data_IF_848409415767
#
_entry.id   IF_848409415767
#
_cell.length_a   1.000
_cell.length_b   1.000
_cell.length_c   1.000
_cell.angle_alpha   90.00
_cell.angle_beta   90.00
_cell.angle_gamma   90.00
#
_symmetry.space_group_name_H-M   'P 1'
#
loop_
_entity.id
_entity.type
_entity.pdbx_description
1 polymer ?
#
# COMPACT_ATOMS: atom_id res chain seq x y z
N UNK A 1 11.34 -21.43 -11.60
CA UNK A 1 11.16 -20.72 -12.24
C UNK A 1 11.60 -19.89 -12.50
N UNK A 2 11.39 -18.82 -13.36
CA UNK A 2 12.08 -17.48 -13.45
C UNK A 2 11.22 -16.65 -11.75
N UNK A 3 11.93 -15.55 -11.46
CA UNK A 3 11.69 -14.58 -10.18
C UNK A 3 10.99 -13.61 -11.21
N UNK A 4 9.77 -13.64 -11.45
CA UNK A 4 8.51 -12.21 -11.68
C UNK A 4 9.18 -11.01 -11.14
N UNK A 5 10.38 -10.31 -11.58
CA UNK A 5 10.63 -9.24 -10.93
C UNK A 5 10.36 -7.88 -11.42
N UNK A 6 9.45 -6.97 -11.35
CA UNK A 6 9.37 -5.83 -11.73
C UNK A 6 9.70 -4.40 -11.28
N UNK A 7 10.25 -3.81 -11.90
CA UNK A 7 10.43 -2.36 -11.11
C UNK A 7 9.20 -1.38 -11.86
N UNK A 8 8.42 -0.86 -10.77
CA UNK A 8 7.90 0.28 -10.81
C UNK A 8 8.52 1.81 -9.88
N UNK A 9 8.24 2.84 -10.74
CA UNK A 9 8.73 4.35 -10.46
C UNK A 9 7.61 5.13 -10.31
N UNK A 10 7.55 6.16 -9.23
CA UNK A 10 6.17 6.69 -9.42
C UNK A 10 7.15 8.27 -9.15
N UNK A 11 6.07 8.93 -9.48
CA UNK A 11 6.66 10.50 -9.02
C UNK A 11 5.21 11.44 -8.93
N UNK A 12 5.40 12.26 -8.02
CA UNK A 12 3.95 12.95 -7.54
C UNK A 12 3.58 13.52 -8.30
N UNK A 13 2.21 13.76 -8.75
CA UNK A 13 1.47 14.10 -9.51
C UNK A 13 2.09 15.92 -9.88
N UNK A 14 2.20 16.47 -8.51
CA UNK A 14 2.69 17.81 -8.93
C UNK A 14 3.88 18.47 -7.74
N UNK A 15 5.23 17.72 -8.29
CA UNK A 15 6.15 17.60 -7.45
C UNK A 15 7.16 17.08 -7.20
N UNK A 16 8.89 17.11 -6.65
CA UNK A 16 9.90 16.43 -7.31
C UNK A 16 9.69 15.38 -6.25
N UNK A 17 8.64 14.89 -5.73
CA UNK A 17 8.68 13.50 -4.87
C UNK A 17 8.51 12.82 -5.86
N UNK A 18 9.36 11.22 -5.51
CA UNK A 18 9.80 9.85 -6.63
C UNK A 18 9.84 8.78 -5.47
N UNK A 19 9.47 7.67 -6.41
CA UNK A 19 9.27 5.73 -5.08
C UNK A 19 10.22 4.98 -6.30
N UNK A 20 10.83 4.53 -5.87
CA UNK A 20 11.02 3.56 -6.50
C UNK A 20 11.06 2.06 -5.98
N UNK A 21 10.53 1.59 -6.31
CA UNK A 21 9.84 0.31 -6.10
C UNK A 21 10.31 -1.42 -7.02
N UNK A 22 10.70 -2.10 -6.14
CA UNK A 22 11.19 -3.43 -6.74
C UNK A 22 9.82 -4.78 -6.32
N UNK A 23 9.22 -4.77 -6.98
CA UNK A 23 8.08 -6.06 -6.98
C UNK A 23 8.88 -7.45 -7.50
N UNK A 24 8.91 -8.45 -6.61
CA UNK A 24 8.74 -9.93 -6.81
C UNK A 24 7.89 -10.13 -6.31
N UNK A 25 7.47 -11.26 -7.46
CA UNK A 25 6.83 -12.63 -6.80
C UNK A 25 7.19 -13.52 -7.14
N UNK A 26 7.36 -14.65 -6.22
CA UNK A 26 8.00 -15.86 -5.94
C UNK A 26 7.30 -16.95 -5.45
N UNK A 27 7.24 -18.12 -5.67
CA UNK A 27 6.39 -19.41 -5.24
C UNK A 27 6.27 -19.27 -3.36
N UNK A 28 5.00 -18.64 -3.40
CA UNK A 28 4.63 -19.00 -1.94
C UNK A 28 4.62 -17.44 -1.01
N UNK A 29 5.40 -16.06 -1.99
CA UNK A 29 5.35 -15.39 -1.61
C UNK A 29 5.40 -13.81 -2.02
N UNK A 30 4.98 -12.92 -2.02
CA UNK A 30 5.22 -11.38 -2.87
C UNK A 30 5.95 -10.58 -2.01
N UNK A 31 6.68 -9.82 -2.63
CA UNK A 31 7.82 -8.75 -1.56
C UNK A 31 7.61 -7.75 -2.54
N UNK A 32 7.94 -6.57 -2.09
CA UNK A 32 8.16 -5.24 -2.18
C UNK A 32 8.68 -4.34 -1.74
N UNK A 33 9.77 -3.87 -2.28
CA UNK A 33 11.08 -3.51 -2.00
C UNK A 33 10.96 -2.07 -2.20
N UNK A 34 11.36 -0.74 -1.54
CA UNK A 34 10.76 0.56 -1.96
C UNK A 34 11.73 1.73 -0.67
N UNK A 35 12.16 3.10 -1.56
CA UNK A 35 12.46 3.84 -1.11
C UNK A 35 11.64 4.99 -2.07
N UNK A 36 10.91 5.75 -1.14
CA UNK A 36 10.36 7.27 -1.43
C UNK A 36 10.90 8.45 -0.44
N UNK A 37 10.82 9.48 -1.85
CA UNK A 37 11.29 11.00 -1.13
C UNK A 37 10.01 11.78 -1.46
N UNK A 38 9.48 12.12 -0.15
CA UNK A 38 8.67 12.94 0.24
C UNK A 38 8.66 14.30 -0.17
N UNK A 39 7.96 15.10 -0.74
CA UNK A 39 8.52 16.64 -1.05
C UNK A 39 7.23 17.47 -0.29
N UNK A 40 6.46 17.12 0.75
CA UNK A 40 5.79 18.10 1.15
C UNK A 40 6.42 18.95 2.23
N UNK A 41 5.70 20.14 2.98
CA UNK A 41 6.01 21.49 3.77
C UNK A 41 7.33 20.83 4.96
N UNK A 42 7.13 19.30 4.94
CA UNK A 42 8.37 18.51 5.69
C UNK A 42 9.18 17.69 4.69
N UNK A 43 9.94 17.77 4.23
CA UNK A 43 10.54 16.31 3.66
C UNK A 43 11.24 15.43 4.08
N UNK A 44 10.84 14.43 4.01
CA UNK A 44 11.69 13.38 4.36
C UNK A 44 11.59 12.10 3.51
N UNK A 45 12.58 11.34 3.63
CA UNK A 45 12.58 9.90 2.97
C UNK A 45 12.36 8.34 3.98
N UNK A 46 12.13 7.76 3.16
CA UNK A 46 12.00 6.16 3.80
C UNK A 46 12.35 4.99 3.01
N UNK A 47 12.82 3.81 3.33
CA UNK A 47 13.18 2.73 3.12
C UNK A 47 11.61 1.44 3.43
N UNK A 48 10.94 1.46 2.65
CA UNK A 48 10.35 0.15 3.17
C UNK A 48 10.34 -0.91 2.30
N UNK A 49 10.04 -2.07 3.05
CA UNK A 49 9.55 -3.10 2.82
C UNK A 49 8.29 -4.08 3.12
N UNK A 50 7.07 -4.58 2.34
CA UNK A 50 6.11 -5.15 2.60
C UNK A 50 6.00 -6.68 1.87
N UNK A 51 5.86 -7.83 2.47
CA UNK A 51 5.92 -8.76 2.44
C UNK A 51 4.65 -9.52 2.40
N UNK A 52 4.33 -9.88 1.05
CA UNK A 52 2.75 -10.58 1.79
C UNK A 52 2.57 -12.31 1.33
N UNK A 53 1.49 -12.96 1.62
CA UNK A 53 1.24 -14.53 0.76
C UNK A 53 0.69 -14.63 -0.24
N UNK A 54 0.57 -15.46 -1.20
CA UNK A 54 0.36 -14.99 -2.29
C UNK A 54 -1.43 -14.90 -2.83
N UNK A 55 -1.96 -14.49 -1.33
CA UNK A 55 -3.61 -14.23 -1.47
C UNK A 55 -3.35 -12.79 -1.39
N UNK A 56 -2.23 -11.98 -1.78
CA UNK A 56 -1.71 -10.81 -1.02
C UNK A 56 -2.19 -10.11 0.17
N UNK A 57 -2.17 -10.97 1.04
CA UNK A 57 -2.49 -10.58 3.03
C UNK A 57 -1.08 -9.96 3.04
N UNK A 58 -0.87 -8.72 3.88
CA UNK A 58 0.63 -8.71 4.15
C UNK A 58 1.05 -9.62 5.17
N UNK A 59 2.13 -10.16 5.56
CA UNK A 59 2.69 -10.53 6.54
C UNK A 59 3.81 -9.61 7.70
N UNK A 60 4.13 -8.82 7.04
CA UNK A 60 5.02 -8.16 7.37
C UNK A 60 5.32 -6.61 6.41
N UNK A 61 5.17 -5.85 7.45
CA UNK A 61 5.93 -4.31 6.99
C UNK A 61 6.97 -3.65 7.50
N UNK A 62 8.09 -3.39 7.12
CA UNK A 62 9.00 -2.64 7.90
C UNK A 62 9.30 -0.94 7.11
N UNK A 63 9.61 -0.59 8.00
CA UNK A 63 9.42 1.04 7.41
C UNK A 63 10.95 1.92 8.26
N UNK A 64 11.29 2.56 7.52
CA UNK A 64 12.91 2.65 7.72
C UNK A 64 12.88 4.56 7.68
N UNK A 65 12.86 5.20 8.58
CA UNK A 65 12.49 6.93 8.04
C UNK A 65 14.26 7.43 8.23
N UNK A 66 14.43 7.50 6.84
CA UNK A 66 16.42 7.85 6.20
C UNK A 66 16.71 8.93 7.59
N UNK A 67 17.86 8.81 8.01
CA UNK A 67 18.60 10.00 8.51
C UNK A 67 17.73 10.53 9.87
N UNK A 68 16.40 9.44 10.52
CA UNK A 68 16.61 10.02 11.62
C UNK A 68 16.07 8.88 12.39
N UNK A 69 16.78 7.37 12.39
CA UNK A 69 16.99 6.23 13.43
C UNK A 69 15.52 5.88 13.29
N UNK A 70 13.99 6.44 12.89
CA UNK A 70 12.81 5.99 13.67
C UNK A 70 12.40 4.71 12.54
N UNK A 71 12.37 3.45 13.15
CA UNK A 71 12.14 2.61 12.71
C UNK A 71 10.77 1.95 12.95
N UNK A 72 9.49 1.38 12.18
CA UNK A 72 8.08 0.65 12.67
C UNK A 72 8.48 -0.41 11.79
N UNK A 73 8.21 -1.52 12.88
CA UNK A 73 8.24 -3.01 12.28
C UNK A 73 6.80 -3.63 12.29
N UNK A 74 6.04 -3.77 11.88
CA UNK A 74 4.53 -4.53 11.57
C UNK A 74 4.66 -6.43 11.23
N UNK A 75 4.14 -6.77 11.92
CA UNK A 75 4.25 -8.74 11.94
C UNK A 75 2.91 -9.01 11.78
N UNK A 76 2.40 -9.67 10.92
CA UNK A 76 0.82 -10.01 11.00
C UNK A 76 1.15 -12.31 11.31
N UNK A 77 0.31 -12.77 12.18
CA UNK A 77 0.39 -13.47 11.89
C UNK A 77 0.01 -14.93 10.88
N UNK A 78 -0.90 -14.64 10.03
CA UNK A 78 -1.58 -15.22 9.58
C UNK A 78 -2.67 -15.08 9.02
N UNK A 79 -3.65 -14.98 10.24
CA UNK A 79 -4.91 -14.92 10.91
C UNK A 79 -5.44 -13.43 11.21
N UNK A 80 -4.83 -12.16 10.59
CA UNK A 80 -5.41 -10.51 10.80
C UNK A 80 -4.99 -10.41 12.26
N UNK A 81 -3.83 -10.91 12.86
CA UNK A 81 -3.03 -10.44 14.18
C UNK A 81 -2.04 -9.86 13.85
N UNK A 82 -2.00 -8.70 14.30
CA UNK A 82 -0.69 -7.74 14.18
C UNK A 82 0.00 -7.36 15.35
N UNK A 83 1.13 -7.22 15.29
CA UNK A 83 1.88 -6.68 16.28
C UNK A 83 3.06 -5.66 15.82
N UNK A 84 3.58 -4.65 16.50
CA UNK A 84 4.41 -3.56 15.87
C UNK A 84 5.22 -3.67 17.26
N UNK A 85 6.36 -3.95 16.41
CA UNK A 85 6.97 -3.91 17.43
C UNK A 85 7.68 -5.35 18.68
N UNK A 86 7.36 -6.31 18.23
CA UNK A 86 6.13 -7.45 18.94
C UNK A 86 5.38 -7.36 20.03
N UNK A 87 4.95 -6.19 20.04
CA UNK A 87 3.43 -5.45 20.90
C UNK A 87 2.49 -5.78 20.23
N UNK A 88 1.41 -6.52 20.80
CA UNK A 88 -0.19 -6.87 20.35
C UNK A 88 -1.17 -5.69 19.93
N UNK A 89 -1.34 -5.47 18.57
CA UNK A 89 -1.84 -4.83 18.42
C UNK A 89 -3.97 -4.87 17.93
N UNK A 90 -4.44 -5.32 18.68
CA UNK A 90 -5.81 -5.72 18.65
C UNK A 90 -6.27 -5.14 17.74
N UNK A 91 -6.32 -3.50 18.43
CA UNK A 91 -7.00 -2.89 17.17
C UNK A 91 -7.35 -2.99 15.32
N UNK A 92 -5.61 -3.71 15.40
CA UNK A 92 -6.00 -4.66 13.96
C UNK A 92 -6.43 -5.99 13.55
N UNK A 93 -7.47 -6.47 14.34
CA UNK A 93 -7.82 -7.65 14.39
C UNK A 93 -8.99 -7.55 13.29
N UNK A 94 -8.33 -8.85 12.25
CA UNK A 94 -9.18 -9.11 11.20
C UNK A 94 -8.46 -8.05 9.59
N UNK A 95 -7.89 -7.41 9.86
CA UNK A 95 -7.55 -6.53 8.96
C UNK A 95 -5.81 -6.93 8.15
N UNK A 96 -6.01 -6.89 6.77
CA UNK A 96 -5.04 -7.69 5.72
C UNK A 96 -4.07 -6.78 5.12
N UNK A 97 -4.68 -5.64 5.01
CA UNK A 97 -3.94 -4.27 3.84
C UNK A 97 -3.14 -3.63 5.10
N UNK A 98 -2.35 -3.03 5.12
CA UNK A 98 -1.50 -2.04 5.30
C UNK A 98 -1.83 -0.40 4.16
N UNK A 99 -1.55 0.66 4.36
CA UNK A 99 -2.22 1.90 3.77
C UNK A 99 -0.85 2.46 4.20
N UNK A 100 -0.38 3.11 3.58
CA UNK A 100 1.52 3.95 3.59
C UNK A 100 0.63 5.23 2.66
N UNK A 101 0.22 6.33 2.97
CA UNK A 101 -0.01 7.59 3.10
C UNK A 101 1.25 7.68 1.58
N UNK A 102 2.37 7.54 1.81
CA UNK A 102 3.30 7.93 0.61
C UNK A 102 3.79 7.25 -0.39
N UNK A 103 3.03 6.19 -0.55
CA UNK A 103 3.10 5.38 -1.74
C UNK A 103 1.53 5.08 -2.74
N UNK A 104 1.12 5.11 -4.04
CA UNK A 104 0.23 4.15 -4.56
C UNK A 104 -0.14 2.76 -4.14
N UNK A 105 1.20 1.92 -3.98
CA UNK A 105 1.73 0.85 -3.81
C UNK A 105 0.67 0.09 -3.40
N UNK A 106 0.13 0.51 -1.83
CA UNK A 106 -0.88 -0.14 -0.80
C UNK A 106 -2.01 -0.21 -1.38
N UNK A 107 -2.66 0.28 -2.38
CA UNK A 107 -3.96 0.19 -3.31
C UNK A 107 -4.20 -0.83 -4.03
N UNK A 108 -2.85 -1.23 -4.53
CA UNK A 108 -2.53 -2.99 -5.49
C UNK A 108 -2.83 -3.62 -4.57
N UNK A 109 -2.73 -4.60 -2.98
CA UNK A 109 -2.92 -5.30 -1.95
C UNK A 109 -4.61 -5.43 -2.06
N UNK A 110 -5.60 -4.74 -1.75
CA UNK A 110 -6.72 -5.11 -2.09
C UNK A 110 -7.06 -5.45 -3.34
N UNK A 111 -6.79 -4.73 -3.97
CA UNK A 111 -7.41 -4.94 -5.89
C UNK A 111 -7.21 -6.05 -6.35
N UNK A 112 -5.76 -6.70 -5.97
CA UNK A 112 -5.36 -8.02 -6.03
C UNK A 112 -5.84 -9.00 -4.99
N UNK A 113 -6.21 -9.10 -4.21
CA UNK A 113 -6.97 -9.83 -3.07
C UNK A 113 -8.68 -10.13 -3.53
N UNK A 114 -9.11 -9.23 -3.66
CA UNK A 114 -10.71 -8.44 -3.80
C UNK A 114 -11.28 -9.23 -5.31
N UNK A 115 -10.22 -8.64 -6.33
CA UNK A 115 -10.84 -9.75 -7.72
C UNK A 115 -12.16 -8.92 -7.98
N UNK A 116 -12.34 -7.77 -7.71
CA UNK A 116 -14.00 -6.99 -8.16
C UNK A 116 -14.11 -7.28 -9.80
N UNK A 117 -15.15 -7.66 -9.84
CA UNK A 117 -15.57 -7.31 -11.51
C UNK A 117 -16.33 -5.96 -11.85
N UNK A 118 -16.30 -5.35 -12.71
CA UNK A 118 -16.88 -4.78 -12.93
C UNK A 118 -18.50 -3.81 -12.45
N UNK A 119 -18.52 -2.87 -11.49
CA UNK A 119 -19.62 -2.72 -11.13
C UNK A 119 -19.94 -3.10 -9.46
N UNK A 120 -19.09 -4.17 -8.92
CA UNK A 120 -18.73 -4.98 -7.84
C UNK A 120 -18.24 -3.96 -6.97
N UNK A 121 -18.44 -3.92 -5.84
CA UNK A 121 -17.56 -3.09 -4.30
C UNK A 121 -17.22 -3.76 -3.44
N UNK A 122 -16.39 -3.35 -2.35
CA UNK A 122 -16.01 -4.47 -1.12
C UNK A 122 -15.68 -3.12 0.27
N UNK A 123 -16.05 -3.29 1.03
CA UNK A 123 -15.24 -2.44 2.13
C UNK A 123 -14.46 -3.05 3.08
N UNK A 124 -13.67 -2.70 3.11
CA UNK A 124 -11.80 -3.18 4.14
C UNK A 124 -11.81 -1.95 4.84
N UNK A 125 -11.42 -2.75 5.81
CA UNK A 125 -10.19 -1.80 6.92
C UNK A 125 -9.15 -1.98 7.00
N UNK A 126 -7.82 -1.28 6.71
CA UNK A 126 -6.38 -0.89 6.30
C UNK A 126 -5.89 -0.80 7.62
N UNK A 127 -4.34 -1.07 7.37
CA UNK A 127 -3.71 -0.57 9.00
C UNK A 127 -3.07 0.49 8.47
N UNK A 128 -3.77 1.83 8.64
CA UNK A 128 -3.16 3.18 7.70
C UNK A 128 -2.02 3.92 8.58
N UNK A 129 -0.84 3.54 7.78
CA UNK A 129 0.28 4.36 8.24
C UNK A 129 0.82 5.92 8.11
N UNK A 130 0.61 6.70 9.28
CA UNK A 130 0.25 8.09 8.51
C UNK A 130 2.10 8.56 8.92
N UNK A 131 2.97 9.44 8.07
CA UNK A 131 3.78 9.62 7.65
C UNK A 131 3.81 10.98 7.92
N UNK A 132 4.90 11.61 8.37
CA UNK A 132 6.26 11.06 9.26
C UNK A 132 6.16 10.85 10.48
N UNK A 133 4.59 10.70 11.25
CA UNK A 133 4.76 10.10 12.33
C UNK A 133 4.94 8.76 12.97
N UNK A 134 4.52 7.81 11.95
CA UNK A 134 4.94 6.35 12.01
C UNK A 134 3.34 5.90 13.48
N UNK A 135 2.57 7.02 13.20
CA UNK A 135 1.13 6.25 13.67
C UNK A 135 0.37 5.29 13.32
N UNK A 136 -0.23 4.07 13.60
CA UNK A 136 -1.22 3.32 12.67
C UNK A 136 -2.23 3.39 13.47
N UNK A 137 -3.27 3.10 12.58
CA UNK A 137 -4.55 3.02 13.17
C UNK A 137 -5.72 2.54 12.22
N UNK A 138 -6.60 1.57 12.75
CA UNK A 138 -7.54 1.13 11.53
C UNK A 138 -8.58 1.99 10.55
N UNK A 139 -8.76 1.65 9.64
CA UNK A 139 -9.37 3.12 8.80
C UNK A 139 -10.05 2.32 7.75
N UNK A 140 -10.94 2.36 7.60
CA UNK A 140 -12.23 1.90 6.74
C UNK A 140 -12.12 2.69 5.55
N UNK A 141 -12.38 1.69 4.82
CA UNK A 141 -12.36 1.95 2.98
C UNK A 141 -13.15 1.11 2.20
N UNK A 142 -13.61 2.33 0.68
CA UNK A 142 -13.93 1.24 0.21
C UNK A 142 -13.59 1.10 -1.42
N UNK A 143 -13.36 -0.15 -2.11
CA UNK A 143 -12.89 -0.26 -3.32
C UNK A 143 -14.21 -0.61 -4.55
N UNK A 144 -14.38 0.45 -5.68
CA UNK A 144 -15.42 -0.03 -6.26
C UNK A 144 -14.89 0.02 -8.09
N UNK A 145 -15.07 -1.30 -8.45
CA UNK A 145 -14.41 -1.42 -9.75
C UNK A 145 -15.50 -0.93 -10.84
N UNK A 146 -14.93 -0.05 -11.01
CA UNK A 146 -15.40 0.63 -12.65
C UNK A 146 -15.51 0.25 -14.06
N UNK A 147 -14.12 -0.30 -14.64
CA UNK A 147 -13.30 -0.91 -15.43
C UNK A 147 -13.02 -2.34 -15.21
N UNK A 148 -13.36 -3.28 -15.00
CA UNK A 148 -11.97 -4.28 -14.71
C UNK A 148 -11.07 -4.46 -15.51
N UNK A 149 -9.70 -4.44 -14.62
CA UNK A 149 -8.43 -4.71 -15.07
C UNK A 149 -8.03 -3.09 -15.40
N UNK A 150 -8.68 -2.44 -14.97
CA UNK A 150 -8.30 -0.45 -15.33
C UNK A 150 -8.72 0.42 -14.22
N UNK A 151 -10.08 0.24 -14.17
CA UNK A 151 -10.36 1.51 -13.11
C UNK A 151 -10.73 1.30 -12.20
N UNK A 152 -10.74 1.84 -10.86
CA UNK A 152 -11.15 1.25 -9.52
C UNK A 152 -11.33 2.77 -8.50
N UNK A 153 -12.96 2.66 -7.98
CA UNK A 153 -12.88 4.25 -7.71
C UNK A 153 -12.41 3.66 -5.81
N UNK A 154 -11.39 4.78 -5.53
CA UNK A 154 -10.98 4.56 -3.75
C UNK A 154 -12.30 5.61 -3.56
N UNK A 155 -12.52 5.29 -2.03
CA UNK A 155 -13.52 5.89 -1.57
C UNK A 155 -12.66 5.67 0.14
N UNK A 156 -12.57 7.06 0.61
CA UNK A 156 -12.15 7.17 2.62
C UNK A 156 -13.54 6.50 3.24
N UNK A 157 -13.92 5.91 4.34
CA UNK A 157 -15.21 5.83 4.82
C UNK A 157 -14.90 6.95 6.23
N UNK A 158 -13.72 6.96 6.51
CA UNK A 158 -13.99 8.10 7.70
C UNK A 158 -13.66 9.80 6.90
N UNK A 159 -14.19 9.79 5.90
CA UNK A 159 -14.14 11.46 5.24
C UNK A 159 -14.76 11.25 3.95
N UNK A 160 -15.28 12.69 3.33
CA UNK A 160 -15.31 12.31 1.78
C UNK A 160 -14.58 12.45 0.87
N UNK A 161 -13.23 12.16 1.15
CA UNK A 161 -12.30 11.92 0.20
C UNK A 161 -12.41 10.38 -0.70
N UNK A 162 -12.46 10.70 -2.18
CA UNK A 162 -12.65 9.37 -2.83
C UNK A 162 -11.47 10.32 -4.15
N UNK A 163 -11.26 9.00 -4.74
CA UNK A 163 -10.26 9.06 -6.42
C UNK A 163 -10.19 7.64 -7.05
N UNK A 164 -10.62 8.44 -8.35
CA UNK A 164 -10.50 7.25 -9.58
C UNK A 164 -9.13 6.84 -9.50
N UNK A 165 -8.77 5.77 -9.87
CA UNK A 165 -7.31 4.69 -9.87
C UNK A 165 -7.12 4.39 -11.25
N UNK A 166 -6.36 5.13 -11.86
CA UNK A 166 -6.03 3.77 -13.11
C UNK A 166 -5.08 2.73 -12.82
N UNK A 167 -5.11 1.35 -13.16
CA UNK A 167 -4.30 0.41 -12.49
C UNK A 167 -3.79 0.03 -14.28
N UNK A 168 -2.54 -0.87 -13.99
CA UNK A 168 -2.38 -2.03 -15.37
C UNK A 168 -2.65 -3.34 -14.92
N UNK A 169 -2.37 -3.67 -16.02
CA UNK A 169 -2.75 -5.76 -16.40
C UNK A 169 -2.52 -6.13 -14.84
N UNK A 170 -1.40 -5.52 -13.91
CA UNK A 170 -0.82 -6.60 -13.16
C UNK A 170 -1.79 -5.77 -11.33
N UNK A 171 -2.82 -4.80 -11.80
CA UNK A 171 -3.75 -3.97 -10.54
C UNK A 171 -2.88 -3.44 -9.74
N UNK A 172 -1.26 -2.52 -11.00
CA UNK A 172 -0.37 -1.82 -10.08
C UNK A 172 -0.94 -0.41 -10.73
N UNK A 173 -1.11 0.76 -9.73
CA UNK A 173 -1.56 1.96 -9.98
C UNK A 173 -0.59 2.30 -11.05
N UNK A 174 -1.57 2.89 -12.24
CA UNK A 174 -0.68 3.95 -13.24
C UNK A 174 -0.88 5.35 -12.89
N UNK A 175 -1.99 6.19 -12.54
CA UNK A 175 -2.03 7.09 -12.03
C UNK A 175 -3.14 7.25 -10.81
N UNK A 176 -2.88 8.19 -9.96
CA UNK A 176 -3.58 8.20 -8.75
C UNK A 176 -3.68 10.08 -8.80
N UNK A 177 -4.71 11.06 -9.38
CA UNK A 177 -4.83 11.96 -9.63
C UNK A 177 -5.02 12.68 -8.37
N UNK A 178 -3.91 13.88 -8.66
CA UNK A 178 -3.51 14.81 -7.53
C UNK A 178 -2.18 14.34 -6.76
N UNK A 179 -2.07 12.79 -6.44
CA UNK A 179 -0.83 12.37 -5.63
C UNK A 179 0.23 11.74 -6.18
N UNK A 180 0.17 10.79 -7.09
CA UNK A 180 0.97 10.27 -8.20
C UNK A 180 1.10 9.43 -9.43
N UNK A 181 1.87 9.53 -10.08
CA UNK A 181 1.71 9.17 -11.65
C UNK A 181 3.27 7.68 -11.94
N UNK A 182 2.73 7.45 -12.81
CA UNK A 182 3.89 6.07 -13.17
C UNK A 182 4.80 6.80 -13.74
N UNK A 183 6.13 6.71 -13.91
CA UNK A 183 7.26 7.49 -14.97
C UNK A 183 8.82 6.55 -14.73
#
# INVERSE_FOLDING_TARGET
>A
MPEDVKIIRWREWDGPGLEHLVLQERAGEVSADSVAVCSGQTPFAVRYRIVCDVGWHARRVVVDMIGSGRTLVLAADGDGRWTRDGLPMPELDGIFDPDLTITPFTNTLPIRRLQLSAGQSAEITTAFIDFPALTVVANPQRYTCLEEGRRYLYESRASDFRRELEIDRNGLVVDYPDFWRRG
#
